data_IF_951526674091
#
_entry.id   IF_951526674091
#
_cell.length_a   1.000
_cell.length_b   1.000
_cell.length_c   1.000
_cell.angle_alpha   90.00
_cell.angle_beta   90.00
_cell.angle_gamma   90.00
#
_symmetry.space_group_name_H-M   'P 1'
#
loop_
_entity.id
_entity.type
_entity.pdbx_description
1 polymer ?
#
# COMPACT_ATOMS: atom_id res chain seq x y z
N UNK A 1 4.08 -11.01 -9.45
CA UNK A 1 3.57 -10.11 -7.92
C UNK A 1 5.05 -9.59 -7.23
N UNK A 2 4.48 -8.18 -7.21
CA UNK A 2 5.59 -7.35 -7.04
C UNK A 2 5.11 -6.63 -5.52
N UNK A 3 5.47 -6.51 -4.18
CA UNK A 3 5.44 -5.95 -3.47
C UNK A 3 6.44 -4.69 -2.98
N UNK A 4 5.64 -3.79 -2.77
CA UNK A 4 5.58 -1.98 -2.95
C UNK A 4 5.79 -1.94 -1.02
N UNK A 5 6.68 -1.95 -0.46
CA UNK A 5 7.12 -0.93 0.63
C UNK A 5 7.40 -0.19 1.24
N UNK A 6 6.59 0.93 1.58
CA UNK A 6 6.95 2.17 2.41
C UNK A 6 7.01 2.25 3.58
N UNK A 7 8.36 3.32 3.86
CA UNK A 7 9.04 2.91 5.39
C UNK A 7 7.84 4.50 5.40
N UNK A 8 7.95 5.02 6.56
CA UNK A 8 7.31 5.90 7.18
C UNK A 8 8.13 6.63 8.27
N UNK A 9 8.45 7.80 8.51
CA UNK A 9 8.25 8.20 9.77
C UNK A 9 7.40 9.11 10.10
N UNK A 10 6.77 9.07 11.38
CA UNK A 10 6.23 9.78 11.92
C UNK A 10 6.41 11.76 12.48
N UNK A 11 5.60 12.47 11.86
CA UNK A 11 6.77 14.15 12.11
C UNK A 11 5.45 14.80 12.75
N UNK A 12 4.29 14.98 13.09
CA UNK A 12 3.49 15.26 13.68
C UNK A 12 2.25 14.26 13.47
N UNK A 13 1.51 14.78 14.65
CA UNK A 13 0.07 14.84 15.48
C UNK A 13 0.39 12.76 16.11
N UNK A 14 -0.56 11.93 15.84
CA UNK A 14 -0.85 10.80 16.78
C UNK A 14 0.00 9.80 15.85
N UNK A 15 0.49 8.55 16.18
CA UNK A 15 0.75 7.33 15.40
C UNK A 15 -0.71 6.52 15.68
N UNK A 16 -0.91 6.58 13.92
CA UNK A 16 -2.00 5.38 13.93
C UNK A 16 -2.46 4.69 14.64
N UNK A 17 -3.60 4.45 15.01
CA UNK A 17 -4.42 3.32 15.88
C UNK A 17 -5.27 2.71 15.69
N UNK A 18 -5.31 1.33 15.59
CA UNK A 18 -6.66 0.59 15.34
C UNK A 18 -6.09 0.28 13.39
N UNK A 19 -8.06 -0.12 13.12
CA UNK A 19 -7.87 0.00 11.90
C UNK A 19 -7.50 1.02 10.62
N UNK A 20 -6.52 0.87 10.19
CA UNK A 20 -5.62 1.73 9.24
C UNK A 20 -6.26 2.11 7.48
N UNK A 21 -7.12 0.51 6.95
CA UNK A 21 -7.08 0.33 5.95
C UNK A 21 -7.57 1.40 4.68
N UNK A 22 -8.56 1.80 5.24
CA UNK A 22 -9.41 2.38 4.51
C UNK A 22 -8.28 4.58 4.35
N UNK A 23 -7.76 4.42 5.43
CA UNK A 23 -7.02 5.97 5.39
C UNK A 23 -5.77 5.48 4.81
N UNK A 24 -4.79 4.69 5.16
CA UNK A 24 -3.83 4.10 3.97
C UNK A 24 -4.01 4.09 2.75
N UNK A 25 -5.41 3.51 2.51
CA UNK A 25 -5.41 3.34 0.83
C UNK A 25 -5.65 4.76 0.83
N UNK A 26 -6.68 5.50 1.33
CA UNK A 26 -6.44 6.79 0.69
C UNK A 26 -5.20 7.65 -0.06
N UNK A 27 -4.37 7.67 1.35
CA UNK A 27 -3.59 7.69 1.71
C UNK A 27 -2.42 7.74 0.45
N UNK A 28 -2.28 6.23 0.10
CA UNK A 28 -1.81 5.90 -1.24
C UNK A 28 -2.15 6.20 -2.16
N UNK A 29 -3.33 6.34 -2.51
CA UNK A 29 -4.32 6.34 -3.85
C UNK A 29 -3.91 8.16 -3.92
N UNK A 30 -4.09 8.93 -2.77
CA UNK A 30 -3.42 10.29 -3.22
C UNK A 30 -2.68 10.52 -3.65
N UNK A 31 -1.49 10.13 -3.16
CA UNK A 31 -0.36 9.95 -3.52
C UNK A 31 0.41 9.94 -4.97
N UNK A 32 -0.47 8.79 -5.23
CA UNK A 32 -0.06 8.18 -6.97
C UNK A 32 -0.74 9.42 -7.56
N UNK A 33 -1.57 9.36 -7.23
CA UNK A 33 -3.14 10.80 -7.89
C UNK A 33 -2.30 12.42 -8.09
N UNK A 34 -1.60 12.83 -7.39
CA UNK A 34 -0.56 13.93 -7.18
C UNK A 34 0.11 13.96 -8.23
N UNK A 35 0.91 12.58 -9.10
CA UNK A 35 1.68 12.61 -10.24
C UNK A 35 0.63 11.96 -11.79
N UNK A 36 0.14 11.05 -11.64
CA UNK A 36 -0.52 10.01 -12.38
C UNK A 36 -2.22 10.04 -11.97
N UNK A 37 -2.95 11.06 -12.31
CA UNK A 37 -4.20 10.82 -12.09
C UNK A 37 -5.20 9.48 -12.23
N UNK A 38 -4.81 9.32 -13.90
CA UNK A 38 -5.39 8.15 -14.48
C UNK A 38 -5.07 7.24 -13.69
N UNK A 39 -3.54 7.10 -13.47
CA UNK A 39 -3.32 5.43 -12.43
C UNK A 39 -4.06 5.57 -11.43
N UNK A 40 -4.00 6.67 -10.62
CA UNK A 40 -4.39 6.19 -9.42
C UNK A 40 -6.13 6.41 -9.38
N UNK A 41 -6.91 6.88 -10.44
CA UNK A 41 -8.28 6.35 -10.97
C UNK A 41 -8.14 5.03 -11.22
N UNK A 42 -7.45 4.24 -12.51
CA UNK A 42 -7.42 2.74 -12.29
C UNK A 42 -7.16 2.05 -10.87
N UNK A 43 -6.24 2.61 -9.86
CA UNK A 43 -5.97 1.73 -9.18
C UNK A 43 -7.52 1.94 -7.92
N UNK A 44 -8.13 3.10 -8.02
CA UNK A 44 -9.38 3.10 -7.19
C UNK A 44 -10.56 2.16 -7.82
N UNK A 45 -10.71 2.16 -9.21
CA UNK A 45 -11.80 1.58 -9.66
C UNK A 45 -11.34 0.25 -10.19
N UNK A 46 -10.72 -0.30 -10.10
CA UNK A 46 -10.40 -2.07 -9.82
C UNK A 46 -11.09 -2.55 -9.01
N UNK A 47 -11.88 -2.05 -7.75
CA UNK A 47 -12.74 -2.38 -7.25
C UNK A 47 -14.66 -2.00 -7.47
N UNK A 48 -14.56 -2.51 -8.72
CA UNK A 48 -15.98 -2.59 -9.64
C UNK A 48 -17.27 -3.80 -9.00
N UNK A 49 -17.69 -3.52 -8.04
CA UNK A 49 -19.09 -3.87 -7.24
C UNK A 49 -20.03 -4.80 -8.42
N UNK A 50 -20.22 -4.36 -9.50
CA UNK A 50 -20.72 -4.63 -10.65
C UNK A 50 -20.05 -5.51 -11.50
N UNK A 51 -18.68 -5.82 -12.12
CA UNK A 51 -18.34 -6.79 -12.41
C UNK A 51 -17.64 -7.84 -11.57
N UNK A 52 -17.50 -8.23 -10.76
CA UNK A 52 -16.78 -9.21 -9.98
C UNK A 52 -15.26 -9.00 -9.71
N UNK A 53 -14.50 -8.34 -10.13
CA UNK A 53 -12.86 -7.93 -10.44
C UNK A 53 -12.63 -7.96 -9.29
N UNK A 54 -11.31 -8.84 -9.47
CA UNK A 54 -10.40 -9.09 -8.03
C UNK A 54 -9.74 -7.40 -8.02
N UNK A 55 -9.42 -6.86 -7.15
CA UNK A 55 -8.55 -5.30 -6.71
C UNK A 55 -7.81 -5.77 -8.45
N UNK A 56 -6.78 -5.10 -8.36
CA UNK A 56 -5.73 -4.71 -8.91
C UNK A 56 -4.57 -5.13 -8.27
N UNK A 57 -4.51 -4.55 -6.90
CA UNK A 57 -3.80 -5.21 -5.61
C UNK A 57 -4.15 -5.12 -4.56
N UNK A 58 -3.68 -5.91 -3.54
CA UNK A 58 -3.51 -5.63 -1.90
C UNK A 58 -3.24 -4.74 -1.04
N UNK A 59 -4.01 -3.95 0.29
CA UNK A 59 -2.74 -3.02 1.26
C UNK A 59 -2.43 -4.18 2.22
N UNK A 60 -1.46 -4.00 2.76
CA UNK A 60 -1.06 -4.54 3.77
C UNK A 60 -1.30 -2.73 5.07
N UNK A 61 -2.11 -2.17 5.43
CA UNK A 61 -2.41 -1.04 6.08
C UNK A 61 -0.91 -0.51 6.94
N UNK A 62 -1.04 0.56 7.56
CA UNK A 62 0.59 1.08 8.39
C UNK A 62 0.29 0.05 9.80
N UNK A 63 1.57 -0.70 10.20
CA UNK A 63 2.22 -1.11 11.26
C UNK A 63 3.25 -0.50 11.72
N UNK A 64 3.12 -0.88 13.32
CA UNK A 64 4.60 -0.28 13.63
C UNK A 64 5.65 -1.27 13.39
N UNK A 65 7.07 -0.56 13.14
CA UNK A 65 7.98 -1.84 12.54
C UNK A 65 8.80 -1.70 14.01
N UNK A 66 9.22 -3.32 14.32
CA UNK A 66 10.28 -3.73 15.85
C UNK A 66 11.68 -2.86 15.99
N UNK A 67 12.22 -2.37 14.37
CA UNK A 67 13.26 -1.33 14.50
C UNK A 67 12.74 0.06 14.59
N UNK A 68 11.62 0.45 15.07
CA UNK A 68 11.08 1.71 15.29
C UNK A 68 10.56 2.56 13.61
N UNK A 69 9.79 3.12 13.58
CA UNK A 69 8.78 3.72 12.53
C UNK A 69 7.61 2.62 12.33
N UNK A 70 7.25 3.11 10.94
CA UNK A 70 6.14 2.75 10.10
C UNK A 70 6.32 2.39 9.16
N UNK A 71 5.47 1.52 8.87
CA UNK A 71 5.38 0.69 7.47
C UNK A 71 3.86 0.43 6.60
N UNK A 72 3.71 0.62 5.58
CA UNK A 72 2.63 -0.08 4.94
C UNK A 72 2.99 -0.51 3.72
N UNK A 73 2.64 -1.69 2.98
CA UNK A 73 2.77 -2.33 1.90
C UNK A 73 1.73 -2.61 0.65
N UNK A 74 2.10 -2.48 -0.80
CA UNK A 74 1.17 -2.54 -1.59
C UNK A 74 1.43 -3.57 -2.10
N UNK A 75 0.90 -4.71 -2.62
CA UNK A 75 1.20 -5.97 -3.33
C UNK A 75 0.19 -6.01 -4.22
N UNK A 76 1.06 -6.09 -5.66
CA UNK A 76 0.58 -5.84 -6.79
C UNK A 76 0.06 -7.32 -7.84
N UNK A 77 -0.92 -7.27 -8.31
CA UNK A 77 -1.23 -8.39 -9.28
C UNK A 77 -0.60 -8.71 -10.76
N UNK A 78 -0.45 -7.99 -10.83
CA UNK A 78 0.19 -7.32 -12.06
C UNK A 78 1.45 -6.36 -12.10
N UNK A 79 2.75 -6.93 -12.60
CA UNK A 79 4.12 -6.50 -12.62
C UNK A 79 3.97 -5.00 -13.35
N UNK A 80 3.79 -4.90 -14.28
CA UNK A 80 3.46 -3.79 -15.27
C UNK A 80 2.67 -2.34 -14.26
N UNK A 81 1.78 -2.88 -13.29
CA UNK A 81 1.04 -2.14 -12.56
C UNK A 81 2.04 -1.70 -11.49
N UNK A 82 2.63 -2.38 -10.96
CA UNK A 82 3.89 -2.17 -9.86
C UNK A 82 4.80 -1.20 -10.42
N UNK A 83 5.04 -1.08 -11.62
CA UNK A 83 6.03 -0.60 -12.28
C UNK A 83 5.73 0.55 -12.42
N UNK A 84 4.81 0.59 -13.01
CA UNK A 84 3.59 2.30 -13.56
C UNK A 84 3.81 3.33 -11.78
N UNK A 85 3.33 2.09 -11.19
CA UNK A 85 3.41 3.12 -9.60
C UNK A 85 4.19 3.46 -8.89
N UNK A 86 5.38 2.44 -9.01
CA UNK A 86 6.87 2.91 -8.56
C UNK A 86 7.26 4.50 -9.40
N UNK A 87 7.22 3.98 -10.65
CA UNK A 87 7.88 5.16 -11.44
C UNK A 87 7.05 6.75 -10.96
N UNK A 88 5.81 6.85 -11.02
CA UNK A 88 4.39 7.60 -10.50
C UNK A 88 5.34 7.85 -9.36
N UNK A 89 5.74 7.43 -8.23
CA UNK A 89 5.81 7.77 -6.66
C UNK A 89 7.56 8.42 -6.28
N UNK A 90 8.12 7.35 -7.22
CA UNK A 90 9.53 8.04 -7.37
C UNK A 90 9.81 9.55 -8.11
N UNK A 91 8.74 9.79 -8.85
CA UNK A 91 8.96 11.39 -9.38
C UNK A 91 8.25 12.04 -8.39
N UNK A 92 6.81 12.06 -7.41
CA UNK A 92 6.45 11.97 -6.43
C UNK A 92 7.62 13.19 -5.77
N UNK A 93 7.17 14.93 -5.73
CA UNK A 93 7.77 15.65 -5.33
C UNK A 93 7.22 15.49 -3.37
N UNK A 94 5.93 15.12 -3.84
CA UNK A 94 5.59 15.27 -1.99
C UNK A 94 5.79 13.83 -1.63
N UNK A 95 6.55 13.73 -0.63
CA UNK A 95 6.62 12.88 0.59
C UNK A 95 5.91 12.80 1.65
N UNK A 96 5.27 13.66 2.03
CA UNK A 96 4.36 13.49 3.30
C UNK A 96 2.99 13.20 2.75
N UNK A 97 2.77 12.13 4.03
CA UNK A 97 1.60 11.18 4.04
C UNK A 97 0.60 11.31 5.04
N UNK A 98 -0.42 12.03 5.19
CA UNK A 98 -1.48 11.84 6.02
C UNK A 98 -2.13 10.75 6.05
N UNK A 99 -2.38 9.92 7.09
CA UNK A 99 -2.76 8.87 7.40
C UNK A 99 -3.70 9.14 8.80
N UNK A 100 -5.11 9.16 8.54
CA UNK A 100 -6.30 9.92 9.69
C UNK A 100 -5.27 11.15 10.32
N UNK A 101 -5.24 11.11 11.77
CA UNK A 101 -4.61 12.07 12.17
C UNK A 101 -3.13 12.27 12.47
N UNK A 102 -2.06 11.37 11.47
CA UNK A 102 -0.71 11.23 11.47
C UNK A 102 -0.57 11.86 10.26
N UNK A 103 1.14 12.24 10.49
CA UNK A 103 1.66 12.91 9.39
C UNK A 103 2.81 12.56 9.38
N UNK A 104 2.95 11.79 7.82
CA UNK A 104 3.98 10.67 7.91
C UNK A 104 5.21 11.50 6.89
N UNK A 105 6.36 10.96 7.31
CA UNK A 105 7.21 11.44 5.72
C UNK A 105 7.62 10.02 5.25
N UNK A 106 7.98 9.88 4.32
CA UNK A 106 8.05 8.76 3.26
C UNK A 106 9.80 8.79 3.77
N UNK A 107 10.48 7.72 4.11
CA UNK A 107 11.82 7.42 4.41
C UNK A 107 12.43 6.57 3.30
N UNK A 108 12.02 5.52 2.71
CA UNK A 108 12.10 4.68 2.25
C UNK A 108 10.96 3.65 0.92
N UNK A 109 11.46 3.73 0.04
CA UNK A 109 10.68 3.18 -0.96
C UNK A 109 11.75 1.46 -0.95
N UNK A 110 11.10 0.04 -1.04
CA UNK A 110 11.69 -0.93 -1.11
C UNK A 110 10.42 -1.93 -1.90
N UNK A 111 11.60 -2.64 -3.00
CA UNK A 111 10.49 -3.69 -4.04
C UNK A 111 10.63 -5.07 -3.78
N UNK A 112 9.72 -5.77 -3.42
CA UNK A 112 10.08 -7.20 -3.32
C UNK A 112 9.30 -8.39 -4.57
N UNK A 113 9.59 -9.17 -4.93
CA UNK A 113 9.04 -10.11 -5.68
C UNK A 113 8.30 -11.09 -4.63
N UNK A 114 6.67 -11.54 -4.76
CA UNK A 114 6.29 -12.19 -3.61
C UNK A 114 6.43 -13.51 -4.39
N UNK A 115 6.83 -14.52 -3.89
CA UNK A 115 6.63 -16.12 -4.60
C UNK A 115 4.85 -16.72 -3.87
N UNK A 116 4.21 -16.90 -5.31
CA UNK A 116 2.88 -17.33 -4.76
C UNK A 116 2.27 -18.43 -4.07
N UNK A 117 3.53 -19.46 -4.58
CA UNK A 117 2.84 -20.42 -3.37
C UNK A 117 3.75 -20.40 -1.65
N UNK A 118 4.42 -19.26 -1.46
CA UNK A 118 4.31 -19.59 0.32
C UNK A 118 3.16 -18.39 0.51
N UNK A 119 2.34 -17.82 -0.18
CA UNK A 119 1.42 -16.73 0.12
C UNK A 119 0.23 -17.65 0.36
N UNK A 120 -0.09 -18.99 -0.48
CA UNK A 120 -0.98 -19.58 -1.17
C UNK A 120 -1.12 -20.81 0.63
N UNK A 121 0.54 -21.14 0.71
CA UNK A 121 0.55 -21.87 2.09
C UNK A 121 0.70 -20.93 3.33
N UNK A 122 0.65 -19.73 3.46
CA UNK A 122 0.12 -18.71 4.92
C UNK A 122 -1.57 -18.73 4.49
N UNK A 123 -2.05 -18.67 3.45
CA UNK A 123 -3.73 -18.24 3.96
C UNK A 123 -4.44 -19.52 4.17
N UNK A 124 -3.27 -21.02 3.26
CA UNK A 124 -3.94 -22.52 3.68
C UNK A 124 -4.18 -22.74 5.16
N UNK A 125 -2.77 -21.87 5.95
CA UNK A 125 -2.44 -22.11 7.08
C UNK A 125 -3.84 -21.99 7.91
N UNK A 126 -4.19 -20.27 8.19
CA UNK A 126 -5.39 -19.50 8.72
C UNK A 126 -6.63 -19.97 8.36
N UNK A 127 -6.69 -20.68 7.34
CA UNK A 127 -7.91 -21.66 7.77
C UNK A 127 -8.35 -23.04 8.04
N UNK A 128 -6.96 -23.08 8.62
CA UNK A 128 -7.32 -24.66 10.05
C UNK A 128 -7.23 -23.66 11.21
N UNK A 129 -8.41 -22.75 11.40
CA UNK A 129 -8.79 -22.95 12.72
C UNK A 129 -9.82 -23.52 13.05
N UNK A 130 -10.15 -24.57 12.73
CA UNK A 130 -11.14 -25.50 14.06
C UNK A 130 -11.26 -25.28 15.41
#
# INVERSE_FOLDING_TARGET
MIELRVQLRLTAGRPPSGFTGLTTRAAFLGWVGDVKPALSTLLHGGYDATKRKRSFYSIKPVWAEPSGGHSFSVIFLEDSLAQDTLGALMQSPNRSLRIGEAVMEVTSLSIREVDMAAVGKRLGGLTRLI
#
